data_IF_749716873937
#
_entry.id   IF_749716873937
#
_cell.length_a   1.000
_cell.length_b   1.000
_cell.length_c   1.000
_cell.angle_alpha   90.00
_cell.angle_beta   90.00
_cell.angle_gamma   90.00
#
_symmetry.space_group_name_H-M   'P 1'
#
loop_
_entity.id
_entity.type
_entity.pdbx_description
1 polymer ?
#
# COMPACT_ATOMS: atom_id res chain seq x y z
N UNK A 1 -26.08 15.37 -0.55
CA UNK A 1 -26.09 14.33 -0.11
C UNK A 1 -24.61 14.82 0.51
N UNK A 2 -24.17 15.01 2.04
CA UNK A 2 -22.97 15.22 2.68
C UNK A 2 -22.06 13.91 2.40
N UNK A 3 -20.82 14.22 1.89
CA UNK A 3 -19.87 12.83 2.65
C UNK A 3 -20.24 12.50 4.12
N UNK A 4 -20.30 11.70 4.32
CA UNK A 4 -20.32 10.76 5.61
C UNK A 4 -18.88 11.20 6.39
N UNK A 5 -18.74 11.88 7.79
CA UNK A 5 -17.34 12.04 8.02
C UNK A 5 -16.73 11.07 8.07
N UNK A 6 -15.72 11.24 7.97
CA UNK A 6 -14.31 10.26 8.00
C UNK A 6 -13.77 10.36 9.14
N UNK A 7 -13.91 9.32 9.61
CA UNK A 7 -13.34 9.00 11.55
C UNK A 7 -12.18 8.66 10.68
N UNK A 8 -10.66 9.18 11.45
CA UNK A 8 -9.38 9.02 11.24
C UNK A 8 -9.31 7.72 12.27
N UNK A 9 -8.43 6.65 11.24
CA UNK A 9 -7.92 5.64 12.20
C UNK A 9 -7.35 5.72 13.43
N UNK A 10 -6.77 7.07 13.68
CA UNK A 10 -6.02 7.46 15.54
C UNK A 10 -7.76 7.48 16.11
N UNK A 11 -8.43 8.21 15.86
CA UNK A 11 -9.95 8.63 16.70
C UNK A 11 -10.70 7.02 16.68
N UNK A 12 -10.22 6.28 15.57
CA UNK A 12 -11.25 4.94 16.05
C UNK A 12 -10.33 4.20 17.03
N UNK A 13 -9.06 4.04 16.62
CA UNK A 13 -8.20 3.63 17.66
C UNK A 13 -8.61 3.89 18.89
N UNK A 14 -7.91 5.22 19.23
CA UNK A 14 -8.55 5.38 20.95
C UNK A 14 -9.77 5.52 21.40
N UNK A 15 -10.87 5.46 20.69
CA UNK A 15 -12.71 5.00 20.96
C UNK A 15 -12.58 3.45 21.42
N UNK A 16 -11.42 2.60 20.54
CA UNK A 16 -11.84 0.94 20.77
C UNK A 16 -10.85 1.13 21.90
N UNK A 17 -9.65 1.71 22.24
CA UNK A 17 -9.12 1.40 23.44
C UNK A 17 -9.82 1.74 24.37
N UNK A 18 -10.30 2.71 24.85
CA UNK A 18 -11.20 3.21 25.90
C UNK A 18 -12.52 2.33 26.18
N UNK A 19 -12.86 1.48 25.02
CA UNK A 19 -13.73 0.86 25.27
C UNK A 19 -13.62 -0.68 25.60
N UNK A 20 -12.20 -1.03 25.21
CA UNK A 20 -11.67 -2.13 25.75
C UNK A 20 -10.93 -2.16 27.38
N UNK A 21 -10.46 -1.32 27.69
CA UNK A 21 -9.98 -0.73 29.09
C UNK A 21 -10.91 -0.68 30.29
N UNK A 22 -12.33 -0.68 29.53
CA UNK A 22 -13.19 -0.06 30.41
C UNK A 22 -13.27 0.83 31.14
N UNK A 23 -13.09 1.96 30.39
CA UNK A 23 -13.35 3.45 30.62
C UNK A 23 -14.46 3.94 30.24
N UNK A 24 -15.03 3.67 29.08
CA UNK A 24 -16.57 3.69 28.66
C UNK A 24 -17.10 2.61 27.66
N UNK A 25 -18.32 2.86 28.07
CA UNK A 25 -19.08 1.97 27.35
C UNK A 25 -19.16 1.90 25.57
N UNK A 26 -19.43 1.28 24.76
CA UNK A 26 -19.95 1.56 23.68
C UNK A 26 -21.36 2.41 23.49
N UNK A 27 -22.03 2.10 24.35
CA UNK A 27 -23.07 3.64 24.38
C UNK A 27 -22.63 4.85 24.61
N UNK A 28 -22.14 4.87 25.53
CA UNK A 28 -20.98 6.11 25.91
C UNK A 28 -20.42 6.92 25.08
N UNK A 29 -19.70 6.17 24.00
CA UNK A 29 -18.82 6.18 23.02
C UNK A 29 -19.59 6.40 22.31
N UNK A 30 -20.41 6.07 21.72
CA UNK A 30 -21.21 6.34 20.30
C UNK A 30 -22.45 7.79 21.11
N UNK A 31 -22.33 8.16 21.44
CA UNK A 31 -22.83 9.17 22.37
C UNK A 31 -22.18 10.24 22.10
N UNK A 32 -21.19 10.34 22.95
CA UNK A 32 -20.14 11.14 22.95
C UNK A 32 -19.15 11.78 21.68
N UNK A 33 -19.30 10.35 20.54
CA UNK A 33 -18.94 10.63 19.28
C UNK A 33 -19.80 10.93 18.14
N UNK A 34 -20.81 10.85 18.57
CA UNK A 34 -21.69 11.34 17.79
C UNK A 34 -22.15 9.97 16.42
N UNK A 35 -21.84 8.50 16.96
CA UNK A 35 -21.47 7.45 16.06
C UNK A 35 -22.15 6.41 16.54
N UNK A 36 -23.08 5.91 16.09
CA UNK A 36 -23.91 4.42 16.06
C UNK A 36 -22.74 3.52 16.87
N UNK A 37 -23.59 3.03 17.86
CA UNK A 37 -22.98 1.51 18.68
C UNK A 37 -22.10 0.35 17.75
N UNK A 38 -23.34 0.24 16.77
CA UNK A 38 -22.75 -0.91 15.57
C UNK A 38 -21.50 -0.68 15.19
N UNK A 39 -21.22 0.84 15.00
CA UNK A 39 -20.09 1.37 14.35
C UNK A 39 -18.70 1.05 14.68
N UNK A 40 -18.73 1.57 16.40
CA UNK A 40 -17.79 1.34 17.19
C UNK A 40 -17.68 -0.51 18.06
N UNK A 41 -18.98 -1.30 17.38
CA UNK A 41 -19.10 -2.51 17.74
C UNK A 41 -18.06 -3.24 16.88
N UNK A 42 -18.12 -2.66 15.44
CA UNK A 42 -17.43 -3.10 14.59
C UNK A 42 -16.43 -2.56 13.98
N UNK A 43 -15.75 -1.79 14.93
CA UNK A 43 -14.57 -0.96 14.76
C UNK A 43 -14.01 -1.62 16.08
N UNK A 44 -14.44 -2.59 16.76
CA UNK A 44 -13.93 -3.15 18.38
C UNK A 44 -13.67 -4.87 17.28
N UNK A 45 -14.41 -4.76 16.70
CA UNK A 45 -13.96 -6.37 16.29
C UNK A 45 -13.39 -6.28 15.37
N UNK A 46 -12.99 -5.44 14.45
CA UNK A 46 -12.25 -5.62 13.55
C UNK A 46 -10.47 -5.64 13.92
N UNK A 47 -10.43 -4.23 15.22
CA UNK A 47 -9.02 -4.47 15.55
C UNK A 47 -8.66 -5.48 16.47
N UNK A 48 -9.80 -6.02 17.29
CA UNK A 48 -9.09 -7.44 18.01
C UNK A 48 -9.26 -8.68 16.71
N UNK A 49 -9.41 -8.91 15.59
CA UNK A 49 -9.33 -9.79 14.50
C UNK A 49 -7.74 -9.14 13.75
N UNK A 50 -7.42 -8.29 13.69
CA UNK A 50 -6.13 -7.51 13.29
C UNK A 50 -5.31 -7.94 13.87
N UNK A 51 -5.62 -7.72 15.62
CA UNK A 51 -4.62 -7.57 16.64
C UNK A 51 -4.33 -9.71 16.98
N UNK A 52 -5.08 -10.43 17.03
CA UNK A 52 -5.10 -11.74 16.42
C UNK A 52 -3.99 -12.18 15.76
N UNK A 53 -4.49 -11.41 14.27
CA UNK A 53 -3.51 -12.07 13.25
C UNK A 53 -2.59 -11.68 13.41
N UNK A 54 -2.08 -10.60 14.15
CA UNK A 54 -0.62 -10.22 13.87
C UNK A 54 0.04 -10.90 15.22
N UNK A 55 -0.19 -10.90 16.07
CA UNK A 55 0.15 -11.88 17.30
C UNK A 55 0.30 -13.77 16.70
N UNK A 56 -0.47 -14.14 15.77
CA UNK A 56 -0.13 -15.20 15.42
C UNK A 56 0.61 -15.19 14.26
N UNK A 57 0.85 -14.35 13.33
CA UNK A 57 1.93 -14.06 12.49
C UNK A 57 3.57 -13.65 12.93
N UNK A 58 3.11 -13.51 14.23
CA UNK A 58 4.59 -12.85 15.44
C UNK A 58 5.56 -11.54 14.77
N UNK A 59 6.36 -10.95 14.97
CA UNK A 59 7.06 -9.74 14.48
C UNK A 59 7.24 -10.29 12.82
N UNK A 60 6.50 -9.73 11.71
CA UNK A 60 6.79 -9.79 10.62
C UNK A 60 7.99 -8.90 10.20
N UNK A 61 9.22 -8.68 9.63
CA UNK A 61 10.15 -8.08 8.97
C UNK A 61 8.86 -7.23 7.60
N UNK A 62 9.14 -6.68 6.86
CA UNK A 62 8.88 -6.51 5.18
C UNK A 62 8.09 -7.82 4.90
N UNK A 63 7.10 -8.43 4.30
CA UNK A 63 6.19 -9.17 4.18
C UNK A 63 6.73 -9.76 3.42
N UNK A 64 6.84 -11.44 3.43
CA UNK A 64 7.57 -11.91 2.33
C UNK A 64 7.38 -12.19 1.56
N UNK A 65 5.71 -11.48 0.95
CA UNK A 65 5.74 -11.24 0.26
C UNK A 65 5.82 -9.63 -0.68
N UNK A 66 6.48 -8.43 0.44
CA UNK A 66 6.76 -7.40 0.29
C UNK A 66 8.83 -7.70 -0.39
N UNK A 67 9.24 -8.46 0.47
CA UNK A 67 10.71 -9.19 0.07
C UNK A 67 10.73 -9.73 -1.17
N UNK A 68 10.13 -10.41 -1.76
CA UNK A 68 9.64 -10.84 -2.92
C UNK A 68 9.12 -9.74 -4.02
N UNK A 69 8.48 -9.07 -4.09
CA UNK A 69 8.09 -7.60 -4.36
C UNK A 69 9.33 -6.75 -5.09
N UNK A 70 9.97 -6.42 -3.79
CA UNK A 70 11.65 -5.71 -3.86
C UNK A 70 12.46 -7.07 -4.88
N UNK A 71 12.52 -7.90 -4.42
CA UNK A 71 13.25 -8.93 -5.55
C UNK A 71 13.21 -8.89 -7.04
N UNK A 72 11.54 -8.56 -7.11
CA UNK A 72 11.36 -9.03 -8.54
C UNK A 72 11.38 -7.56 -9.36
N UNK A 73 11.12 -6.31 -8.37
CA UNK A 73 11.36 -5.07 -9.02
C UNK A 73 12.50 -4.72 -9.51
N UNK A 74 13.63 -5.37 -8.99
CA UNK A 74 14.91 -5.64 -8.81
C UNK A 74 14.93 -6.44 -10.53
N UNK A 75 14.72 -7.03 -10.33
CA UNK A 75 15.21 -8.19 -11.83
C UNK A 75 14.93 -7.70 -12.93
N UNK A 76 13.02 -6.68 -12.60
CA UNK A 76 12.51 -6.15 -13.69
C UNK A 76 13.36 -4.88 -14.58
N UNK A 77 13.84 -4.48 -13.78
CA UNK A 77 14.53 -3.14 -13.40
C UNK A 77 16.19 -3.01 -14.12
N UNK A 78 16.50 -4.27 -13.45
CA UNK A 78 18.01 -5.05 -14.71
C UNK A 78 17.88 -5.42 -16.00
N UNK A 79 16.43 -6.00 -16.04
CA UNK A 79 16.57 -6.59 -17.22
C UNK A 79 15.78 -5.14 -18.41
N UNK A 80 14.71 -4.47 -17.79
CA UNK A 80 14.93 -3.14 -18.94
C UNK A 80 15.79 -2.48 -18.98
N UNK A 81 17.02 -2.34 -17.95
CA UNK A 81 18.13 -1.35 -18.46
C UNK A 81 19.05 -2.04 -19.43
N UNK A 82 19.33 -3.51 -19.69
CA UNK A 82 20.06 -4.28 -19.73
C UNK A 82 19.30 -4.24 -21.85
N UNK A 83 17.74 -4.79 -22.05
CA UNK A 83 17.17 -3.90 -23.00
C UNK A 83 17.19 -2.75 -23.84
N UNK A 84 17.40 -1.59 -22.83
CA UNK A 84 17.50 -0.02 -23.10
C UNK A 84 18.50 0.07 -23.91
N UNK A 85 19.75 -0.53 -22.78
CA UNK A 85 21.61 -1.05 -23.81
C UNK A 85 21.04 -1.03 -24.85
N UNK A 86 20.96 -2.23 -25.51
CA UNK A 86 20.57 -3.06 -26.50
C UNK A 86 20.17 -2.19 -27.85
N UNK A 87 18.80 -1.41 -27.33
CA UNK A 87 17.85 -0.94 -28.50
C UNK A 87 18.83 0.64 -28.98
N UNK A 88 19.99 1.24 -27.94
CA UNK A 88 20.33 2.18 -27.81
C UNK A 88 21.56 1.53 -29.36
N UNK A 89 22.44 0.73 -28.99
CA UNK A 89 23.13 -0.13 -29.66
C UNK A 89 22.76 -0.42 -31.33
N UNK A 90 21.42 -0.78 -31.32
CA UNK A 90 21.00 -1.10 -32.62
C UNK A 90 20.82 0.13 -33.19
N UNK A 91 20.03 1.26 -32.61
CA UNK A 91 19.71 2.71 -33.24
C UNK A 91 20.96 2.89 -33.97
N UNK A 92 21.86 2.85 -32.94
CA UNK A 92 23.29 3.50 -33.54
C UNK A 92 24.08 2.74 -34.53
N UNK A 93 23.88 1.20 -34.65
CA UNK A 93 24.43 0.83 -35.57
C UNK A 93 23.60 0.86 -37.07
N UNK A 94 22.20 0.95 -36.97
CA UNK A 94 21.31 1.38 -37.96
C UNK A 94 21.91 3.23 -38.89
N UNK A 95 21.98 3.65 -37.90
CA UNK A 95 22.59 5.19 -38.35
C UNK A 95 23.87 5.31 -39.27
N UNK A 96 24.64 3.92 -38.54
CA UNK A 96 25.93 4.00 -39.11
C UNK A 96 26.08 3.07 -40.34
N UNK A 97 25.26 2.62 -40.65
CA UNK A 97 25.02 1.48 -41.88
C UNK A 97 24.23 2.58 -43.01
N UNK A 98 23.97 3.76 -43.05
CA UNK A 98 22.77 4.36 -43.75
C UNK A 98 23.92 5.66 -44.04
N UNK A 99 25.22 5.22 -44.70
CA UNK A 99 26.34 5.87 -45.28
C UNK A 99 25.35 7.33 -45.83
N UNK A 100 26.08 8.28 -45.96
CA UNK A 100 25.37 9.67 -46.71
C UNK A 100 24.88 9.37 -48.07
N UNK A 101 23.59 9.85 -48.10
CA UNK A 101 22.88 9.35 -49.23
C UNK A 101 23.00 10.27 -50.52
N UNK A 102 23.75 9.76 -51.42
CA UNK A 102 24.14 10.14 -52.43
C UNK A 102 23.15 10.34 -53.26
N UNK A 103 22.30 11.64 -52.93
CA UNK A 103 21.23 12.16 -53.88
C UNK A 103 22.32 13.73 -54.30
N UNK A 104 22.36 14.30 -55.75
CA UNK A 104 21.35 14.06 -56.83
C UNK A 104 22.41 14.85 -57.38
N UNK A 105 22.45 14.45 -58.65
CA UNK A 105 22.93 15.09 -60.19
C UNK A 105 21.47 15.26 -61.14
#
# INVERSE_FOLDING_TARGET
>A
MGRPPVFSAEVKTRIVLCVLSGETTIAQAARKEQVSEQSIGRWKAEFLEAGKTALAAGRSGPSTREEQLAAQVEDLTQALGEAAVELRVWKKSAEGRLGPSRTSR
#
